data_IF_658907425347
#
_entry.id   IF_658907425347
#
_cell.length_a   1.000
_cell.length_b   1.000
_cell.length_c   1.000
_cell.angle_alpha   90.00
_cell.angle_beta   90.00
_cell.angle_gamma   90.00
#
_symmetry.space_group_name_H-M   'P 1'
#
loop_
_entity.id
_entity.type
_entity.pdbx_description
1 polymer ?
#
# COMPACT_ATOMS: atom_id res chain seq x y z
N UNK A 1 -10.32 8.77 -19.57
CA UNK A 1 -11.10 9.07 -18.95
C UNK A 1 -11.79 8.23 -17.82
N UNK A 2 -12.31 8.73 -17.05
CA UNK A 2 -13.45 7.89 -16.24
C UNK A 2 -14.39 7.26 -16.89
N UNK A 3 -13.95 5.62 -17.09
CA UNK A 3 -15.25 4.88 -17.46
C UNK A 3 -16.04 4.42 -16.33
N UNK A 4 -17.24 4.63 -16.55
CA UNK A 4 -18.67 3.97 -14.90
C UNK A 4 -19.43 2.70 -15.84
N UNK A 5 -19.63 1.96 -14.63
CA UNK A 5 -20.42 0.60 -15.47
C UNK A 5 -21.41 0.21 -13.89
N UNK A 6 -22.96 -0.05 -14.38
CA UNK A 6 -23.65 -0.32 -13.02
C UNK A 6 -23.53 -2.28 -13.80
N UNK A 7 -22.59 -3.05 -14.13
CA UNK A 7 -22.61 -4.25 -14.60
C UNK A 7 -21.13 -5.18 -14.62
N UNK A 8 -21.09 -6.09 -14.35
CA UNK A 8 -19.94 -6.91 -14.74
C UNK A 8 -19.73 -7.18 -16.09
N UNK A 9 -18.74 -6.63 -16.94
CA UNK A 9 -18.38 -7.35 -18.34
C UNK A 9 -18.09 -8.58 -17.98
N UNK A 10 -18.85 -9.48 -19.39
CA UNK A 10 -18.50 -10.73 -19.68
C UNK A 10 -16.87 -11.00 -19.68
N UNK A 11 -16.14 -11.87 -18.95
CA UNK A 11 -14.99 -12.52 -18.38
C UNK A 11 -14.16 -11.70 -17.65
N UNK A 12 -14.68 -10.60 -16.90
CA UNK A 12 -14.30 -9.87 -16.36
C UNK A 12 -13.22 -11.11 -14.83
N UNK A 13 -14.61 -12.15 -14.74
CA UNK A 13 -13.87 -12.77 -13.56
C UNK A 13 -12.99 -14.26 -13.64
N UNK A 14 -12.93 -13.98 -15.61
CA UNK A 14 -11.51 -15.06 -15.67
C UNK A 14 -10.19 -14.44 -15.98
N UNK A 15 -10.11 -13.18 -17.04
CA UNK A 15 -9.68 -12.62 -17.36
C UNK A 15 -7.92 -12.07 -16.48
N UNK A 16 -7.14 -12.39 -16.95
CA UNK A 16 -5.73 -11.68 -15.94
C UNK A 16 -5.45 -10.27 -16.01
N UNK A 17 -5.12 -10.25 -15.51
CA UNK A 17 -4.56 -8.31 -15.16
C UNK A 17 -4.09 -7.70 -16.57
N UNK A 18 -3.04 -8.67 -17.14
CA UNK A 18 -2.09 -7.97 -18.19
C UNK A 18 -3.43 -8.24 -19.37
N UNK A 19 -4.20 -8.89 -19.62
CA UNK A 19 -5.44 -8.94 -20.78
C UNK A 19 -6.19 -7.93 -20.27
N UNK A 20 -6.67 -7.64 -18.74
CA UNK A 20 -7.34 -6.59 -18.58
C UNK A 20 -7.94 -5.65 -19.48
N UNK A 21 -7.00 -5.12 -20.20
CA UNK A 21 -7.13 -3.90 -21.04
C UNK A 21 -8.08 -4.59 -22.36
N UNK A 22 -7.97 -5.76 -22.32
CA UNK A 22 -9.34 -6.36 -23.72
C UNK A 22 -10.54 -5.88 -23.37
N UNK A 23 -11.28 -6.03 -21.66
CA UNK A 23 -12.49 -5.67 -21.56
C UNK A 23 -12.40 -4.23 -20.86
N UNK A 24 -11.70 -3.70 -20.76
CA UNK A 24 -11.77 -2.47 -20.00
C UNK A 24 -10.58 -1.59 -20.40
N UNK A 25 -10.66 -0.40 -21.46
CA UNK A 25 -9.67 0.09 -21.94
C UNK A 25 -9.13 1.31 -21.43
N UNK A 26 -10.03 1.88 -20.49
CA UNK A 26 -9.23 3.26 -19.12
C UNK A 26 -9.61 2.74 -17.90
N UNK A 27 -9.03 3.67 -17.19
CA UNK A 27 -9.39 3.09 -16.00
C UNK A 27 -10.89 3.23 -15.41
N UNK A 28 -11.63 2.07 -14.33
CA UNK A 28 -13.06 2.40 -14.59
C UNK A 28 -13.24 1.89 -13.30
N UNK A 29 -14.85 2.70 -13.27
CA UNK A 29 -15.45 1.94 -11.73
C UNK A 29 -16.47 0.82 -12.31
N UNK A 30 -16.78 0.39 -11.45
CA UNK A 30 -17.61 -0.58 -11.67
C UNK A 30 -18.39 -0.63 -10.29
N UNK A 31 -20.19 -0.19 -10.20
CA UNK A 31 -20.69 -0.59 -8.98
C UNK A 31 -22.04 -1.78 -9.28
N UNK A 32 -21.92 -2.45 -8.05
CA UNK A 32 -22.36 -3.48 -7.96
C UNK A 32 -23.51 -3.52 -7.29
N UNK A 33 -24.48 -3.43 -7.15
CA UNK A 33 -26.03 -3.40 -6.25
C UNK A 33 -26.10 -4.35 -5.16
N UNK A 34 -26.23 -4.32 -3.87
CA UNK A 34 -25.94 -5.19 -2.85
C UNK A 34 -27.61 -4.92 -1.94
N UNK A 35 -27.95 -5.53 -0.71
CA UNK A 35 -28.60 -5.91 -0.21
C UNK A 35 -28.93 -4.42 0.68
N UNK A 36 -27.73 -3.63 1.23
CA UNK A 36 -27.56 -2.91 1.56
C UNK A 36 -26.91 -1.98 0.65
N UNK A 37 -27.23 -0.51 0.61
CA UNK A 37 -26.88 0.70 -0.14
C UNK A 37 -25.63 0.70 0.07
N UNK A 38 -25.88 1.77 1.27
CA UNK A 38 -24.38 2.06 1.29
C UNK A 38 -22.94 1.47 0.68
N UNK A 39 -22.03 1.53 -0.18
CA UNK A 39 -21.19 0.67 -0.94
C UNK A 39 -20.07 0.59 -0.04
N UNK A 40 -19.34 -0.79 -0.40
CA UNK A 40 -17.64 -1.16 0.03
C UNK A 40 -17.33 -0.44 -1.28
N UNK A 41 -16.68 0.32 -1.14
CA UNK A 41 -14.82 0.80 -2.09
C UNK A 41 -13.81 -0.18 -2.09
N UNK A 42 -13.53 -0.81 -3.55
CA UNK A 42 -12.15 -1.21 -3.48
C UNK A 42 -11.61 -0.44 -4.64
N UNK A 43 -9.90 -0.43 -4.29
CA UNK A 43 -9.18 0.04 -5.45
C UNK A 43 -8.28 -0.88 -5.79
N UNK A 44 -8.18 -1.29 -6.88
CA UNK A 44 -7.23 -2.55 -7.49
C UNK A 44 -6.27 -1.91 -8.55
N UNK A 45 -5.35 -2.62 -8.50
CA UNK A 45 -4.49 -1.94 -9.72
C UNK A 45 -3.88 -0.67 -9.90
N UNK A 46 -4.00 -0.14 -8.94
CA UNK A 46 -2.96 1.28 -8.65
C UNK A 46 -1.51 1.23 -9.32
N UNK A 47 -1.12 0.08 -8.62
CA UNK A 47 0.16 -0.62 -9.56
C UNK A 47 0.08 -1.48 -9.93
N UNK A 48 0.35 -1.52 -12.03
CA UNK A 48 -0.42 -2.95 -12.60
C UNK A 48 0.35 -4.14 -12.52
N UNK A 49 1.40 -4.38 -11.72
CA UNK A 49 1.93 -5.31 -11.09
C UNK A 49 1.46 -5.88 -9.73
N UNK A 50 0.32 -5.14 -9.38
CA UNK A 50 0.18 -5.84 -7.88
C UNK A 50 -1.56 -6.28 -8.60
N UNK A 51 -1.54 -7.94 -8.51
CA UNK A 51 -2.39 -8.61 -9.28
C UNK A 51 -3.90 -9.08 -8.02
N UNK A 52 -3.24 -9.34 -6.66
CA UNK A 52 -3.80 -9.85 -6.35
C UNK A 52 -5.10 -9.05 -5.43
N UNK A 53 -5.67 -7.45 -5.42
CA UNK A 53 -6.54 -6.88 -5.36
C UNK A 53 -7.64 -7.57 -6.35
N UNK A 54 -6.91 -7.63 -7.69
CA UNK A 54 -8.47 -8.42 -9.27
C UNK A 54 -8.40 -9.89 -8.77
N UNK A 55 -7.59 -10.33 -8.50
CA UNK A 55 -7.40 -11.85 -8.02
C UNK A 55 -8.67 -12.31 -6.80
N UNK A 56 -8.69 -11.46 -5.90
CA UNK A 56 -9.53 -11.72 -4.49
C UNK A 56 -10.78 -11.02 -4.91
N UNK A 57 -10.98 -10.06 -5.90
CA UNK A 57 -12.40 -9.73 -6.15
C UNK A 57 -13.01 -10.65 -7.13
N UNK A 58 -12.53 -11.09 -7.92
CA UNK A 58 -12.63 -12.07 -8.82
C UNK A 58 -13.12 -13.51 -8.34
N UNK A 59 -12.17 -13.62 -7.23
CA UNK A 59 -12.84 -15.12 -6.32
C UNK A 59 -14.46 -14.55 -5.54
N UNK A 60 -14.10 -13.34 -4.60
CA UNK A 60 -15.09 -12.92 -4.03
C UNK A 60 -17.15 -13.06 -5.25
N UNK A 61 -16.44 -12.58 -6.32
CA UNK A 61 -17.50 -12.41 -7.11
C UNK A 61 -17.81 -13.68 -7.74
N UNK A 62 -17.07 -14.58 -7.38
CA UNK A 62 -17.57 -15.61 -8.12
C UNK A 62 -18.53 -16.65 -7.63
N UNK A 63 -18.18 -16.42 -5.83
CA UNK A 63 -18.91 -16.72 -5.10
C UNK A 63 -20.26 -16.22 -4.88
N UNK A 64 -20.19 -15.07 -5.29
CA UNK A 64 -21.77 -14.71 -5.61
C UNK A 64 -22.20 -15.05 -6.57
N UNK A 65 -21.78 -15.29 -7.86
CA UNK A 65 -22.51 -16.31 -9.22
C UNK A 65 -23.72 -16.61 -8.53
N UNK A 66 -24.87 -15.81 -9.05
CA UNK A 66 -26.66 -16.15 -9.17
C UNK A 66 -27.07 -16.01 -7.61
N UNK A 67 -26.59 -14.82 -6.51
CA UNK A 67 -26.76 -14.51 -5.55
C UNK A 67 -26.55 -13.22 -5.54
N UNK A 68 -27.39 -12.63 -4.19
CA UNK A 68 -27.23 -10.98 -4.27
C UNK A 68 -25.65 -10.85 -3.36
N UNK A 69 -25.41 -9.88 -3.50
CA UNK A 69 -24.34 -9.10 -2.38
C UNK A 69 -25.00 -8.27 -1.13
N UNK A 70 -24.17 -8.76 -0.01
CA UNK A 70 -24.91 -8.56 1.04
C UNK A 70 -24.77 -6.81 1.76
N UNK A 71 -24.16 -6.10 0.59
CA UNK A 71 -23.86 -4.90 0.52
C UNK A 71 -23.98 -4.79 -0.85
N UNK A 72 -24.15 -3.40 -1.17
CA UNK A 72 -23.48 -2.70 -2.59
C UNK A 72 -21.70 -2.98 -2.71
N UNK A 73 -21.23 -2.86 -4.00
CA UNK A 73 -20.00 -2.73 -3.94
C UNK A 73 -19.42 -2.11 -5.29
N UNK A 74 -18.54 -1.10 -5.25
CA UNK A 74 -17.79 -0.23 -6.03
C UNK A 74 -16.65 -0.22 -6.07
N UNK A 75 -15.70 -1.01 -7.33
CA UNK A 75 -14.72 -1.22 -7.42
C UNK A 75 -14.15 -0.63 -8.71
N UNK A 76 -12.69 0.01 -8.25
CA UNK A 76 -12.47 1.05 -9.14
C UNK A 76 -10.87 -0.08 -9.61
N UNK A 77 -11.01 0.16 -11.28
CA UNK A 77 -9.44 -0.79 -11.58
C UNK A 77 -8.62 0.59 -11.92
N UNK A 78 -7.52 0.86 -11.46
CA UNK A 78 -6.66 1.97 -11.68
C UNK A 78 -5.64 2.14 -12.70
N UNK A 79 -4.88 1.39 -12.99
CA UNK A 79 -3.68 1.89 -13.88
C UNK A 79 -3.61 0.63 -14.93
N UNK A 80 -4.34 0.15 -15.55
CA UNK A 80 -4.76 -0.57 -16.43
C UNK A 80 -3.89 -0.55 -17.54
N UNK A 81 -3.18 0.42 -18.15
CA UNK A 81 -2.40 0.50 -19.10
C UNK A 81 -0.73 -0.13 -18.52
N UNK A 82 -0.35 0.17 -16.95
CA UNK A 82 0.75 -0.28 -16.59
C UNK A 82 0.16 -1.97 -15.99
N UNK A 83 -0.75 -2.47 -15.95
CA UNK A 83 -1.24 -3.67 -15.92
C UNK A 83 -0.54 -4.26 -17.13
N UNK A 84 -1.48 -4.46 -18.37
CA UNK A 84 -0.92 -4.50 -19.64
C UNK A 84 0.26 -5.04 -19.96
N UNK A 85 1.23 -4.52 -19.10
CA UNK A 85 3.16 -4.56 -19.62
C UNK A 85 3.42 -5.33 -18.29
N UNK A 86 2.50 -5.52 -17.37
CA UNK A 86 3.14 -6.06 -15.62
C UNK A 86 3.75 -5.38 -15.18
N UNK A 87 3.95 -3.93 -15.08
CA UNK A 87 4.75 -2.88 -14.67
C UNK A 87 3.84 -2.27 -13.41
N UNK A 88 4.73 -2.11 -12.20
CA UNK A 88 4.05 -0.88 -11.39
C UNK A 88 3.57 0.26 -12.09
N UNK A 89 3.91 1.53 -12.65
CA UNK A 89 3.77 2.37 -13.91
C UNK A 89 4.77 1.87 -14.63
N UNK A 90 3.82 2.98 -15.73
CA UNK A 90 5.03 2.78 -17.16
C UNK A 90 6.19 4.29 -17.13
N UNK A 91 7.04 4.42 -18.03
CA UNK A 91 8.20 5.70 -17.67
C UNK A 91 6.94 7.24 -18.61
N UNK A 92 7.29 7.64 -17.68
CA UNK A 92 6.23 9.22 -17.91
C UNK A 92 5.19 9.13 -16.89
N UNK A 93 4.89 7.73 -16.69
CA UNK A 93 3.26 8.07 -15.43
C UNK A 93 4.03 8.24 -14.44
N UNK A 94 2.83 9.47 -13.53
CA UNK A 94 2.75 9.61 -12.08
C UNK A 94 2.25 8.45 -11.12
N UNK A 95 2.83 7.78 -10.09
CA UNK A 95 2.74 6.98 -9.34
C UNK A 95 0.96 7.50 -8.76
N UNK A 96 0.32 6.03 -9.48
CA UNK A 96 -1.09 6.26 -9.09
C UNK A 96 -1.67 6.26 -7.76
N UNK A 97 -0.39 5.89 -6.75
CA UNK A 97 -0.53 5.58 -4.84
C UNK A 97 0.04 7.12 -5.10
N UNK A 98 0.60 8.14 -5.52
CA UNK A 98 0.34 9.14 -4.80
C UNK A 98 -0.45 10.17 -5.53
N UNK A 99 -1.07 10.35 -6.74
CA UNK A 99 -1.87 11.56 -7.59
C UNK A 99 -3.35 11.64 -6.61
N UNK A 100 -3.87 11.07 -5.12
CA UNK A 100 -5.27 10.63 -4.75
C UNK A 100 -5.00 12.64 -3.96
N UNK A 101 -6.39 12.94 -3.99
CA UNK A 101 -6.68 14.11 -3.56
C UNK A 101 -6.05 14.38 -2.08
N UNK A 102 -5.35 15.48 -1.80
CA UNK A 102 -4.29 15.77 -0.88
C UNK A 102 -2.71 15.76 -1.00
N UNK A 103 -2.38 14.83 -2.11
CA UNK A 103 -0.88 14.57 -2.14
C UNK A 103 -0.15 15.54 -2.70
N UNK A 104 1.14 15.74 -2.63
CA UNK A 104 2.09 16.52 -3.38
C UNK A 104 2.49 16.84 -4.25
N UNK A 105 1.65 15.85 -5.23
CA UNK A 105 2.15 15.36 -7.05
C UNK A 105 1.68 16.29 -7.77
N UNK A 106 2.26 17.39 -8.41
CA UNK A 106 1.55 17.93 -9.76
C UNK A 106 0.49 17.54 -10.30
N UNK A 107 -0.74 18.37 -10.48
CA UNK A 107 -1.39 18.14 -11.42
C UNK A 107 -1.58 17.41 -12.67
N UNK A 108 -2.32 15.76 -12.69
CA UNK A 108 -2.35 15.15 -13.60
C UNK A 108 -3.95 14.91 -14.10
N UNK A 109 -3.63 13.95 -15.53
CA UNK A 109 -4.96 13.48 -15.89
C UNK A 109 -5.71 12.24 -14.97
N UNK A 110 -4.66 11.80 -14.29
CA UNK A 110 -4.96 10.76 -13.77
C UNK A 110 -5.63 11.36 -12.26
N UNK A 111 -4.33 12.29 -11.69
CA UNK A 111 -5.23 13.25 -10.64
C UNK A 111 -6.45 13.36 -10.26
N UNK A 112 -7.18 14.08 -12.05
CA UNK A 112 -8.39 14.12 -11.99
C UNK A 112 -9.33 13.07 -12.32
N UNK A 113 -8.65 12.00 -12.72
CA UNK A 113 -9.81 10.67 -12.74
C UNK A 113 -9.97 10.28 -11.27
N UNK A 114 -8.83 9.97 -10.03
CA UNK A 114 -9.20 9.54 -8.90
C UNK A 114 -9.82 10.97 -8.35
N UNK A 115 -9.57 12.23 -8.37
CA UNK A 115 -10.78 13.16 -7.90
C UNK A 115 -12.08 13.05 -8.08
N UNK A 116 -12.34 12.66 -8.82
CA UNK A 116 -13.97 12.54 -9.58
C UNK A 116 -14.15 11.10 -9.03
N UNK A 117 -12.86 9.62 -8.95
CA UNK A 117 -13.68 8.51 -8.14
C UNK A 117 -14.09 9.27 -6.51
N UNK A 118 -13.54 9.96 -5.98
CA UNK A 118 -13.66 10.61 -4.53
C UNK A 118 -14.77 11.19 -4.40
N UNK A 119 -15.45 12.30 -5.60
CA UNK A 119 -16.35 12.86 -5.37
C UNK A 119 -17.45 11.85 -5.91
N UNK A 120 -17.64 11.21 -6.63
CA UNK A 120 -18.56 9.54 -7.19
C UNK A 120 -18.64 8.94 -5.60
N UNK A 121 -18.09 8.68 -5.42
CA UNK A 121 -18.43 7.74 -4.16
C UNK A 121 -18.65 8.27 -3.00
N UNK A 122 -17.81 9.40 -2.45
CA UNK A 122 -18.84 10.56 -1.60
C UNK A 122 -20.18 11.04 -1.74
N UNK A 123 -20.51 11.21 -2.65
CA UNK A 123 -21.88 11.10 -3.69
C UNK A 123 -22.75 9.64 -3.23
N UNK A 124 -22.35 8.62 -2.57
CA UNK A 124 -22.83 7.78 -2.64
C UNK A 124 -23.08 6.73 -1.56
N UNK A 125 -22.89 7.78 -0.32
CA UNK A 125 -22.87 7.44 0.84
C UNK A 125 -22.21 5.80 1.63
N UNK A 126 -20.51 5.98 1.12
CA UNK A 126 -19.79 5.12 1.56
C UNK A 126 -19.98 4.23 2.72
N UNK A 127 -20.10 3.45 3.33
CA UNK A 127 -19.65 2.32 4.04
C UNK A 127 -18.54 2.31 4.71
N UNK A 128 -17.32 1.33 3.89
CA UNK A 128 -15.68 2.09 3.75
C UNK A 128 -15.40 1.70 2.48
N UNK A 129 -13.86 1.96 2.60
CA UNK A 129 -12.91 2.28 1.63
C UNK A 129 -11.77 1.25 1.66
N UNK A 130 -11.41 0.21 1.02
CA UNK A 130 -10.02 -0.33 0.81
C UNK A 130 -9.43 -0.29 -0.48
N UNK A 131 -8.15 0.12 -0.20
CA UNK A 131 -6.75 0.01 -1.28
C UNK A 131 -6.18 -1.58 -1.30
N UNK A 132 -6.14 -2.42 -2.21
CA UNK A 132 -5.15 -3.12 -2.21
C UNK A 132 -3.74 -3.46 -3.08
N UNK A 133 -3.01 -3.91 -2.23
CA UNK A 133 -1.85 -3.39 -2.73
C UNK A 133 -0.83 -5.10 -2.13
N UNK A 134 0.23 -4.92 -2.87
CA UNK A 134 1.46 -5.76 -2.83
C UNK A 134 2.93 -5.36 -2.47
N UNK A 135 3.50 -6.41 -1.91
CA UNK A 135 4.73 -5.96 -1.36
C UNK A 135 5.56 -7.01 -2.57
N UNK A 136 6.87 -6.22 -2.81
CA UNK A 136 7.78 -6.73 -3.73
C UNK A 136 9.21 -7.38 -2.60
N UNK A 137 9.29 -6.86 -1.37
CA UNK A 137 10.13 -7.55 -0.60
C UNK A 137 9.63 -8.45 0.29
N UNK A 138 9.57 -9.05 1.45
CA UNK A 138 9.23 -10.14 2.27
C UNK A 138 8.46 -9.00 3.93
N UNK A 139 7.23 -9.25 3.53
CA UNK A 139 6.72 -9.14 4.64
C UNK A 139 5.11 -9.55 4.98
N UNK A 140 4.43 -9.28 6.69
CA UNK A 140 3.57 -10.24 6.82
C UNK A 140 2.37 -9.21 5.96
N UNK A 141 1.02 -10.06 6.05
CA UNK A 141 -0.06 -9.36 5.59
C UNK A 141 0.03 -8.65 6.99
N UNK A 142 -0.67 -6.82 6.43
CA UNK A 142 -0.70 -6.32 7.40
C UNK A 142 -1.98 -4.85 6.70
N UNK A 143 -2.23 -4.02 7.71
CA UNK A 143 -2.95 -3.03 7.21
C UNK A 143 -2.48 -1.93 7.28
N UNK A 144 -2.97 -0.78 7.00
CA UNK A 144 -2.45 0.66 6.97
C UNK A 144 -3.31 1.69 7.14
N UNK A 145 -3.28 2.30 8.19
CA UNK A 145 -4.75 3.27 8.18
C UNK A 145 -3.70 5.03 8.06
N UNK A 146 -5.21 6.10 8.52
CA UNK A 146 -4.37 7.04 8.84
C UNK A 146 -5.15 7.76 9.70
N UNK A 147 -6.22 7.44 10.31
CA UNK A 147 -6.72 8.12 11.55
C UNK A 147 -6.90 6.81 12.58
N UNK A 148 -6.41 7.24 13.49
CA UNK A 148 -6.00 6.60 15.13
C UNK A 148 -7.62 6.64 16.11
N UNK A 149 -8.30 6.28 15.34
CA UNK A 149 -10.04 6.37 15.24
C UNK A 149 -10.26 4.76 15.47
N UNK A 150 -11.02 4.38 16.69
CA UNK A 150 -11.67 3.14 16.89
C UNK A 150 -12.25 2.20 15.41
N UNK A 151 -12.87 2.75 14.52
CA UNK A 151 -13.67 2.70 13.56
C UNK A 151 -12.86 1.80 12.36
N UNK A 152 -10.92 2.89 12.29
CA UNK A 152 -10.16 2.36 11.37
C UNK A 152 -9.53 1.31 12.17
N UNK A 153 -9.12 1.10 13.48
CA UNK A 153 -8.25 0.35 13.69
C UNK A 153 -9.34 -1.12 13.95
N UNK A 154 -10.52 -1.26 14.11
CA UNK A 154 -11.69 -2.70 13.92
C UNK A 154 -11.69 -2.33 12.67
N UNK A 155 -11.56 -1.79 11.61
CA UNK A 155 -11.38 -2.53 10.57
C UNK A 155 -10.38 -3.14 9.68
N UNK A 156 -9.00 -2.18 10.32
CA UNK A 156 -7.62 -2.80 10.38
C UNK A 156 -7.35 -4.27 10.83
N UNK A 157 -7.98 -4.50 12.11
CA UNK A 157 -7.49 -5.67 12.73
C UNK A 157 -8.88 -6.72 11.97
N UNK A 158 -9.33 -6.36 11.33
CA UNK A 158 -10.40 -7.35 10.73
C UNK A 158 -9.10 -8.19 9.55
N UNK A 159 -8.96 -7.60 9.00
CA UNK A 159 -7.54 -8.06 7.82
C UNK A 159 -6.00 -8.82 8.96
N UNK A 160 -5.98 -8.44 9.98
CA UNK A 160 -4.87 -8.65 10.90
C UNK A 160 -4.17 -7.95 11.67
N UNK A 161 -3.36 -8.60 12.98
CA UNK A 161 -3.01 -8.10 13.93
C UNK A 161 -2.13 -6.83 13.58
N UNK A 162 -1.06 -6.79 12.60
CA UNK A 162 -0.66 -5.68 12.23
C UNK A 162 -0.83 -4.75 11.10
N UNK A 163 -0.82 -3.11 12.10
CA UNK A 163 -1.70 -2.00 11.83
C UNK A 163 -0.37 -1.37 11.38
N UNK A 164 0.00 -0.62 10.66
CA UNK A 164 0.44 0.67 10.33
C UNK A 164 0.07 2.29 10.20
N UNK A 165 -0.29 2.55 10.94
CA UNK A 165 0.03 4.56 11.32
C UNK A 165 0.48 4.57 10.04
N UNK A 166 0.16 5.56 9.47
CA UNK A 166 1.10 6.93 8.98
C UNK A 166 0.03 7.83 8.24
N UNK A 167 0.45 9.22 7.77
CA UNK A 167 0.70 10.45 7.26
C UNK A 167 0.87 10.58 6.18
N UNK A 168 2.40 10.27 6.14
CA UNK A 168 3.18 10.29 5.06
C UNK A 168 3.50 8.52 4.40
N UNK A 169 3.40 9.11 2.98
CA UNK A 169 3.35 10.08 1.81
C UNK A 169 2.31 10.13 1.50
N UNK A 170 1.66 11.67 1.33
CA UNK A 170 0.42 11.78 0.72
C UNK A 170 -0.13 11.37 -0.13
N UNK A 171 -1.19 12.04 -0.81
CA UNK A 171 -2.06 11.83 -2.24
C UNK A 171 -2.45 9.84 -2.61
N UNK A 172 -1.95 9.39 -0.97
CA UNK A 172 -2.64 7.75 -1.07
C UNK A 172 -4.29 7.62 -1.21
N UNK A 173 -4.65 6.73 -1.80
CA UNK A 173 -6.28 6.25 -1.48
C UNK A 173 -6.62 6.54 -0.51
N UNK A 174 -6.57 5.74 0.89
CA UNK A 174 -7.09 5.43 1.82
C UNK A 174 -7.48 6.90 2.85
N UNK A 175 -6.09 7.78 2.72
CA UNK A 175 -6.27 9.30 3.08
C UNK A 175 -7.33 10.01 2.39
N UNK A 176 -7.45 9.93 0.80
CA UNK A 176 -8.36 10.78 0.26
C UNK A 176 -9.59 10.42 1.05
N UNK A 177 -9.99 8.98 1.58
CA UNK A 177 -11.29 8.79 1.79
C UNK A 177 -11.21 8.75 3.54
N UNK A 178 -10.55 8.60 4.02
CA UNK A 178 -10.29 8.98 5.47
C UNK A 178 -11.19 10.04 6.43
N UNK A 179 -11.40 11.02 5.65
CA UNK A 179 -12.43 12.07 6.09
C UNK A 179 -13.75 11.80 5.66
N UNK A 180 -14.29 10.80 4.71
CA UNK A 180 -15.35 10.44 4.52
C UNK A 180 -15.65 9.57 5.10
N UNK A 181 -15.30 8.22 5.33
CA UNK A 181 -15.55 6.93 5.66
C UNK A 181 -14.20 6.17 6.35
N UNK A 182 -14.67 5.04 7.20
CA UNK A 182 -13.69 4.50 7.41
C UNK A 182 -12.71 3.57 5.79
N UNK A 183 -11.04 3.89 6.02
CA UNK A 183 -11.16 3.50 5.13
C UNK A 183 -9.15 3.00 5.70
N UNK A 184 -8.80 1.57 4.41
CA UNK A 184 -7.49 0.72 4.80
C UNK A 184 -6.70 0.92 3.67
N UNK A 185 -5.29 0.57 3.61
CA UNK A 185 -4.43 -0.32 2.79
C UNK A 185 -4.16 -1.43 3.33
N UNK A 186 -4.44 -2.73 2.19
CA UNK A 186 -4.15 -3.89 2.65
C UNK A 186 -2.95 -4.80 1.86
N UNK A 187 -1.89 -4.71 2.23
CA UNK A 187 -0.51 -5.35 1.97
C UNK A 187 -0.60 -6.58 2.32
N UNK A 188 -1.03 -7.27 1.01
CA UNK A 188 -0.97 -9.20 0.66
C UNK A 188 -0.19 -9.72 0.74
N UNK A 189 1.20 -9.17 0.83
CA UNK A 189 2.43 -9.90 0.42
C UNK A 189 2.70 -9.97 -0.75
N UNK A 190 3.87 -11.10 -1.45
CA UNK A 190 3.93 -10.77 -2.96
C UNK A 190 3.08 -11.24 -3.78
N UNK A 191 3.07 -10.88 -4.81
CA UNK A 191 2.02 -11.46 -6.10
C UNK A 191 2.56 -12.68 -6.40
N UNK A 192 0.93 -13.36 -6.74
CA UNK A 192 0.98 -14.90 -7.17
C UNK A 192 1.32 -15.75 -6.14
N UNK A 193 0.75 -15.35 -4.41
CA UNK A 193 0.52 -15.99 -3.47
C UNK A 193 -0.86 -16.20 -3.17
N UNK A 194 -1.16 -17.27 -3.39
CA UNK A 194 -2.52 -18.15 -2.93
C UNK A 194 -3.54 -17.03 -1.56
N UNK A 195 -2.42 -17.40 -0.87
CA UNK A 195 -2.57 -17.04 0.43
C UNK A 195 -3.10 -15.93 0.57
N UNK A 196 -2.27 -14.61 -0.15
CA UNK A 196 -2.48 -13.06 0.13
C UNK A 196 -4.09 -13.33 -0.64
N UNK A 197 -4.56 -13.76 -1.85
CA UNK A 197 -5.76 -13.66 -2.58
C UNK A 197 -6.80 -13.95 -1.48
N UNK A 198 -6.48 -15.16 -0.98
CA UNK A 198 -7.71 -15.82 -0.40
C UNK A 198 -7.77 -14.92 1.24
N UNK A 199 -6.83 -14.32 1.53
CA UNK A 199 -7.15 -13.64 2.71
C UNK A 199 -7.43 -12.16 2.27
N UNK A 200 -7.49 -11.95 1.21
CA UNK A 200 -8.31 -10.48 0.52
C UNK A 200 -9.60 -10.62 0.32
N UNK A 201 -9.84 -11.76 -0.03
CA UNK A 201 -11.04 -11.83 -0.52
C UNK A 201 -12.17 -12.66 0.85
N UNK A 202 -11.52 -13.15 1.72
CA UNK A 202 -12.12 -13.47 3.16
C UNK A 202 -12.48 -12.04 3.83
N UNK A 203 -11.45 -11.28 4.01
CA UNK A 203 -11.73 -9.60 4.57
C UNK A 203 -12.58 -9.36 3.82
N UNK A 204 -12.43 -8.80 2.37
CA UNK A 204 -13.58 -8.35 1.68
C UNK A 204 -15.33 -8.39 2.18
N UNK A 205 -14.74 -9.68 2.13
CA UNK A 205 -16.37 -10.90 2.35
C UNK A 205 -16.88 -10.73 3.78
N UNK A 206 -16.17 -10.33 4.47
CA UNK A 206 -16.59 -10.30 6.50
C UNK A 206 -16.60 -8.61 6.13
N UNK A 207 -16.24 -7.47 5.48
CA UNK A 207 -16.49 -5.91 4.95
C UNK A 207 -18.07 -6.10 4.78
N UNK A 208 -18.55 -6.64 3.49
CA UNK A 208 -19.73 -6.56 2.37
C UNK A 208 -21.31 -7.62 3.95
N UNK A 209 -20.84 -8.32 4.70
CA UNK A 209 -21.83 -8.88 5.76
C UNK A 209 -21.84 -7.69 7.20
N UNK A 210 -20.71 -6.90 7.33
CA UNK A 210 -20.78 -6.05 8.65
C UNK A 210 -22.16 -5.02 8.62
N UNK A 211 -22.56 -4.81 9.68
CA UNK A 211 -23.53 -4.06 9.79
C UNK A 211 -23.03 -2.46 10.00
N UNK A 212 -22.16 -2.50 11.13
CA UNK A 212 -21.60 -1.82 11.46
C UNK A 212 -20.26 -1.78 12.39
N UNK A 213 -19.20 -0.34 12.41
CA UNK A 213 -18.09 -0.47 12.98
C UNK A 213 -18.29 -0.51 14.57
N UNK A 214 -17.58 -1.05 15.54
CA UNK A 214 -17.66 -0.84 16.94
C UNK A 214 -17.20 0.30 17.40
N UNK A 215 -17.49 1.10 18.40
CA UNK A 215 -16.97 2.57 18.75
C UNK A 215 -16.38 2.33 20.08
N UNK A 216 -16.01 0.92 20.22
CA UNK A 216 -15.58 0.93 21.97
C UNK A 216 -13.70 0.82 21.20
N UNK A 217 -12.91 0.70 21.73
CA UNK A 217 -11.39 0.80 21.62
C UNK A 217 -11.21 -0.94 21.26
N UNK A 218 -10.28 -1.32 20.17
CA UNK A 218 -9.80 -2.73 20.13
C UNK A 218 -8.47 -3.63 21.22
N UNK A 219 -9.06 -4.28 21.77
CA UNK A 219 -8.48 -4.83 22.71
C UNK A 219 -6.79 -4.42 22.59
N UNK A 220 -6.09 -4.35 23.58
CA UNK A 220 -4.31 -4.36 23.21
C UNK A 220 -3.88 -5.73 22.54
N UNK A 221 -4.25 -6.61 23.51
CA UNK A 221 -4.31 -8.41 22.65
C UNK A 221 -4.33 -8.20 21.63
N UNK A 222 -5.30 -7.27 20.81
CA UNK A 222 -5.75 -8.05 19.49
C UNK A 222 -5.01 -7.19 18.34
N UNK A 223 -4.14 -5.99 18.77
CA UNK A 223 -3.25 -5.18 17.33
C UNK A 223 -2.15 -4.77 18.25
N UNK A 224 -1.30 -4.71 17.10
CA UNK A 224 0.26 -4.82 16.64
C UNK A 224 0.19 -3.45 16.25
N UNK A 225 0.44 -2.38 16.80
CA UNK A 225 -0.07 -0.51 16.08
C UNK A 225 1.58 -0.46 15.94
N UNK A 226 1.61 0.29 15.00
CA UNK A 226 2.94 1.01 14.59
C UNK A 226 2.66 1.84 13.95
N UNK A 227 3.78 3.31 14.24
CA UNK A 227 3.16 4.36 13.38
C UNK A 227 5.02 4.81 12.69
N UNK A 228 4.77 5.02 10.97
CA UNK A 228 5.59 5.49 10.16
C UNK A 228 6.23 6.85 10.79
N UNK A 229 7.36 6.85 11.13
CA UNK A 229 8.20 8.13 11.75
C UNK A 229 9.13 8.80 10.54
N UNK A 230 9.55 7.87 9.56
CA UNK A 230 10.27 8.86 8.53
C UNK A 230 10.51 7.37 7.37
N UNK A 231 10.81 8.45 5.72
CA UNK A 231 11.07 7.62 4.73
C UNK A 231 12.34 7.62 4.45
N UNK A 232 13.05 6.74 4.11
CA UNK A 232 14.42 6.25 3.45
C UNK A 232 14.54 6.33 2.23
N UNK A 233 15.29 7.35 1.47
CA UNK A 233 15.45 7.42 0.25
C UNK A 233 16.98 6.97 -0.26
N UNK A 234 17.62 6.50 -1.40
CA UNK A 234 18.82 6.41 -1.41
C UNK A 234 18.62 7.59 -2.97
N UNK A 235 19.45 8.50 -2.51
CA UNK A 235 19.97 9.83 -3.66
C UNK A 235 20.10 9.19 -5.10
N UNK A 236 19.93 9.57 -6.14
CA UNK A 236 19.44 9.37 -7.47
C UNK A 236 21.27 9.44 -7.57
N UNK A 237 22.06 10.21 -7.06
CA UNK A 237 23.38 9.94 -7.55
C UNK A 237 24.19 8.84 -6.76
N UNK A 238 23.72 8.15 -5.96
CA UNK A 238 24.29 7.06 -5.30
C UNK A 238 24.22 5.73 -5.91
N UNK A 239 25.32 5.06 -6.36
CA UNK A 239 25.00 4.03 -6.97
C UNK A 239 24.78 2.85 -5.87
N UNK A 240 24.26 2.03 -6.00
CA UNK A 240 23.85 0.51 -4.95
C UNK A 240 23.63 -0.19 -5.47
N UNK A 241 23.77 -1.11 -4.48
CA UNK A 241 23.27 -3.02 -4.99
C UNK A 241 23.20 -3.73 -4.00
N UNK A 242 23.20 -4.88 -3.66
CA UNK A 242 22.56 -5.85 -2.40
C UNK A 242 23.67 -7.15 -2.61
N UNK A 243 24.67 -6.95 -1.39
CA UNK A 243 25.40 -8.46 -1.21
C UNK A 243 27.27 -8.27 -2.22
N UNK A 244 27.71 -6.86 -3.16
CA UNK A 244 28.37 -6.63 -3.62
C UNK A 244 28.77 -5.25 -3.58
N UNK A 245 30.59 -6.07 -3.49
CA UNK A 245 31.39 -4.56 -3.04
C UNK A 245 31.80 -3.85 -4.23
N UNK A 246 31.36 -4.04 -5.19
CA UNK A 246 31.03 -2.73 -6.58
C UNK A 246 30.45 -1.46 -6.91
N UNK A 247 29.37 -1.60 -5.52
CA UNK A 247 28.62 -0.22 -5.35
C UNK A 247 29.01 0.61 -4.48
N UNK A 248 28.59 2.14 -4.65
CA UNK A 248 28.73 2.88 -3.36
C UNK A 248 28.50 2.98 -2.15
N UNK A 249 27.11 2.03 -3.08
CA UNK A 249 26.36 1.59 -1.25
C UNK A 249 26.03 0.24 -1.61
N UNK A 250 26.53 -0.75 -0.38
CA UNK A 250 26.58 -2.05 -0.73
C UNK A 250 25.56 -2.74 0.14
N UNK A 251 23.72 -2.83 0.25
CA UNK A 251 23.50 -3.29 1.04
C UNK A 251 23.49 -4.86 1.73
N UNK A 252 22.71 -5.29 2.75
CA UNK A 252 23.36 -6.58 2.89
C UNK A 252 22.33 -7.37 1.84
N UNK A 253 22.37 -9.13 1.63
CA UNK A 253 22.27 -9.35 0.53
C UNK A 253 20.78 -9.68 0.63
N UNK A 254 20.25 -9.77 1.56
CA UNK A 254 18.96 -10.03 2.62
C UNK A 254 18.36 -9.10 3.15
N UNK A 255 18.29 -7.77 2.35
CA UNK A 255 17.64 -6.70 3.11
C UNK A 255 16.53 -6.75 3.71
N UNK A 256 15.48 -7.43 2.56
CA UNK A 256 13.87 -7.31 2.84
C UNK A 256 13.46 -8.62 3.83
N UNK A 257 14.80 -9.62 4.59
CA UNK A 257 14.50 -10.21 5.93
C UNK A 257 14.21 -9.12 7.21
N UNK A 258 14.72 -7.88 7.16
CA UNK A 258 14.70 -7.03 7.85
C UNK A 258 13.19 -6.62 8.20
N UNK A 259 12.43 -6.51 7.62
CA UNK A 259 10.81 -6.45 7.57
C UNK A 259 10.26 -6.70 9.06
N UNK A 260 9.56 -5.75 9.48
CA UNK A 260 8.98 -5.73 10.43
C UNK A 260 9.91 -6.65 11.81
N UNK A 261 11.28 -6.18 11.64
CA UNK A 261 12.00 -6.15 12.68
C UNK A 261 12.12 -5.83 13.46
N UNK A 262 12.67 -5.52 14.63
CA UNK A 262 13.12 -4.52 15.49
C UNK A 262 14.61 -4.61 15.80
N UNK A 263 15.33 -3.96 15.04
CA UNK A 263 16.29 -3.85 14.68
C UNK A 263 17.53 -2.87 15.68
N UNK A 264 18.27 -3.75 16.48
CA UNK A 264 19.14 -2.79 17.63
C UNK A 264 19.74 -1.83 17.12
N UNK A 265 20.08 -0.83 18.15
CA UNK A 265 21.51 0.10 17.70
C UNK A 265 22.81 -0.71 17.41
N UNK A 266 23.24 -0.36 16.23
CA UNK A 266 24.33 -0.64 15.92
C UNK A 266 24.15 -1.83 14.71
N UNK A 267 23.32 -2.39 14.22
CA UNK A 267 22.74 -3.01 13.09
C UNK A 267 23.51 -2.60 11.50
N UNK A 268 24.04 -3.74 10.80
CA UNK A 268 24.70 -3.49 9.69
C UNK A 268 23.28 -3.74 9.01
N UNK A 269 23.46 -2.42 7.75
CA UNK A 269 22.41 -2.57 6.88
C UNK A 269 23.47 -2.33 5.38
N UNK A 270 24.36 -1.69 5.11
CA UNK A 270 25.12 -1.46 3.91
C UNK A 270 26.56 -1.41 4.76
N UNK A 271 27.79 -1.84 3.52
CA UNK A 271 28.94 -1.42 3.25
C UNK A 271 29.22 -0.29 2.01
N UNK A 272 29.82 0.39 2.57
CA UNK A 272 30.98 1.52 1.68
C UNK A 272 32.03 1.09 0.98
N UNK A 273 32.32 1.55 0.17
CA UNK A 273 33.28 1.04 -1.11
C UNK A 273 35.13 1.40 -0.05
N UNK A 274 34.37 2.81 0.49
CA UNK A 274 35.44 3.43 1.54
C UNK A 274 35.35 3.98 2.77
N UNK A 275 36.31 3.97 3.70
CA UNK A 275 35.73 4.73 4.50
C UNK A 275 35.27 6.22 4.85
N UNK A 276 34.09 6.45 5.10
CA UNK A 276 33.36 8.07 4.78
C UNK A 276 33.01 8.11 6.37
N UNK A 277 32.39 9.35 6.18
CA UNK A 277 31.62 9.77 7.62
C UNK A 277 30.29 10.23 6.79
N UNK A 278 30.32 10.30 5.58
CA UNK A 278 29.12 10.75 5.28
C UNK A 278 27.89 9.85 5.50
N UNK A 279 26.36 9.90 5.47
CA UNK A 279 25.26 8.91 5.44
C UNK A 279 24.96 8.97 3.99
N UNK A 280 24.70 7.83 3.33
CA UNK A 280 24.35 8.07 1.98
C UNK A 280 23.49 7.81 1.51
N UNK A 281 22.63 8.25 2.59
CA UNK A 281 20.86 7.98 2.22
C UNK A 281 20.15 9.30 2.54
N UNK A 282 19.23 9.80 1.96
CA UNK A 282 18.02 10.30 2.40
C UNK A 282 17.05 10.20 3.35
N UNK A 283 16.90 10.68 4.31
CA UNK A 283 16.11 10.27 5.40
C UNK A 283 15.02 11.68 5.54
N UNK A 284 13.75 11.51 5.99
CA UNK A 284 12.83 12.57 6.04
C UNK A 284 12.15 12.33 7.14
N UNK A 285 11.91 12.74 8.00
CA UNK A 285 10.50 12.73 9.05
C UNK A 285 9.48 13.22 8.33
N UNK A 286 8.03 13.13 9.17
CA UNK A 286 6.99 13.79 9.02
C UNK A 286 6.56 15.10 8.29
N UNK A 287 7.72 15.44 9.18
CA UNK A 287 7.59 16.99 8.62
C UNK A 287 8.48 17.47 7.47
N UNK A 288 9.24 16.53 6.76
CA UNK A 288 9.65 16.75 5.66
C UNK A 288 11.16 17.16 6.18
N UNK A 289 11.58 16.80 7.56
CA UNK A 289 12.80 17.18 7.87
C UNK A 289 14.09 15.86 7.79
N UNK A 290 15.59 16.72 7.09
CA UNK A 290 16.58 15.97 6.92
C UNK A 290 16.83 15.14 8.58
N UNK A 291 16.88 13.91 9.14
CA UNK A 291 17.18 13.42 10.23
C UNK A 291 17.46 12.09 9.77
N UNK A 292 18.86 11.76 8.68
CA UNK A 292 19.74 10.90 8.45
C UNK A 292 20.54 10.26 9.84
N UNK A 293 20.89 10.75 10.47
CA UNK A 293 21.71 11.57 11.30
C UNK A 293 21.10 10.79 13.06
N UNK A 294 19.55 10.92 13.13
CA UNK A 294 19.03 10.24 14.13
C UNK A 294 18.90 8.80 14.07
N UNK A 295 19.20 8.58 12.51
CA UNK A 295 18.51 7.07 12.50
C UNK A 295 19.85 5.95 11.65
N UNK A 296 21.02 6.71 11.55
CA UNK A 296 21.45 6.14 10.89
C UNK A 296 22.91 6.78 11.14
N UNK A 297 24.45 5.80 10.99
CA UNK A 297 25.50 6.63 11.40
C UNK A 297 26.51 5.40 10.78
N UNK A 298 27.57 6.14 10.02
CA UNK A 298 28.77 5.40 9.41
C UNK A 298 30.10 5.06 10.25
N UNK A 299 30.80 3.95 10.92
CA UNK A 299 31.56 3.61 11.08
C UNK A 299 32.61 2.84 10.49
N UNK A 300 33.63 3.17 10.26
CA UNK A 300 34.82 2.79 8.80
C UNK A 300 33.73 2.77 7.50
N UNK A 301 33.82 1.43 7.05
CA UNK A 301 33.11 1.57 6.22
C UNK A 301 31.20 0.81 6.19
N UNK A 302 30.87 0.78 7.62
CA UNK A 302 29.59 0.33 7.35
C UNK A 302 29.07 1.12 7.82
N UNK A 303 27.75 1.18 7.31
CA UNK A 303 26.18 2.07 7.68
C UNK A 303 25.69 1.45 8.64
N UNK A 304 24.88 1.52 9.57
CA UNK A 304 24.73 1.09 10.79
C UNK A 304 23.43 2.37 11.39
N UNK A 305 22.44 1.40 12.13
CA UNK A 305 21.34 1.69 12.81
C UNK A 305 22.43 2.39 13.72
N UNK A 306 21.72 3.71 14.14
CA UNK A 306 22.28 4.48 15.32
C UNK A 306 21.30 4.15 16.65
N UNK A 307 19.65 4.13 16.32
CA UNK A 307 19.05 3.90 17.25
C UNK A 307 18.00 2.55 16.64
N UNK A 308 17.47 2.09 17.90
CA UNK A 308 16.31 1.06 17.46
C UNK A 308 15.31 1.40 16.41
N UNK A 309 15.03 0.90 15.72
CA UNK A 309 14.24 0.65 14.79
C UNK A 309 13.47 -0.27 13.69
N UNK A 310 12.15 -0.59 13.37
CA UNK A 310 11.69 -1.39 12.69
C UNK A 310 11.37 -0.44 11.03
N UNK A 311 12.31 -1.39 10.58
CA UNK A 311 11.64 -0.71 8.71
C UNK A 311 10.47 -1.28 7.96
N UNK A 312 9.94 -1.29 7.55
CA UNK A 312 9.06 -1.77 6.69
C UNK A 312 9.09 -1.37 4.85
N UNK A 313 8.51 -2.24 4.57
CA UNK A 313 8.60 -2.29 2.76
C UNK A 313 10.15 -2.15 2.02
N UNK A 314 10.99 -2.65 2.76
CA UNK A 314 12.43 -2.83 2.23
C UNK A 314 12.44 -4.55 1.08
N UNK A 315 13.04 -4.49 -0.32
CA UNK A 315 12.62 -4.78 -1.28
C UNK A 315 14.21 -4.91 -1.59
N UNK A 316 14.50 -6.09 -2.24
CA UNK A 316 15.82 -6.33 -3.30
C UNK A 316 15.83 -5.82 -4.92
N UNK A 317 14.48 -4.85 -4.86
CA UNK A 317 13.95 -4.85 -6.42
C UNK A 317 14.68 -3.39 -6.72
N UNK A 318 15.80 -2.95 -7.08
CA UNK A 318 16.51 -1.92 -7.73
C UNK A 318 15.51 -0.65 -8.43
N UNK A 319 14.83 -1.04 -9.01
CA UNK A 319 13.91 -0.07 -9.75
C UNK A 319 12.92 0.53 -8.73
N UNK A 320 12.19 -0.84 -8.19
CA UNK A 320 11.68 0.33 -6.97
C UNK A 320 11.88 0.73 -5.66
N UNK A 321 12.93 0.36 -5.74
CA UNK A 321 13.55 1.41 -4.64
C UNK A 321 13.98 2.55 -4.88
N UNK A 322 14.38 3.41 -6.47
CA UNK A 322 14.21 4.19 -7.45
C UNK A 322 12.58 4.94 -7.53
N UNK A 323 11.79 4.22 -7.82
CA UNK A 323 10.41 4.76 -7.81
C UNK A 323 9.94 5.42 -7.30
N UNK A 324 10.04 4.53 -5.40
CA UNK A 324 9.49 4.89 -4.34
C UNK A 324 10.59 5.33 -3.32
N UNK A 325 10.88 4.60 -2.61
CA UNK A 325 11.73 4.62 -1.53
C UNK A 325 12.37 3.45 -0.97
N UNK A 326 13.51 3.38 -0.13
CA UNK A 326 14.32 1.84 0.36
C UNK A 326 13.31 1.47 1.36
N UNK A 327 12.44 2.18 2.28
CA UNK A 327 11.84 1.49 3.41
C UNK A 327 11.27 2.81 4.33
N UNK A 328 10.02 2.34 4.90
CA UNK A 328 9.62 3.18 5.71
C UNK A 328 10.34 2.74 7.28
N UNK A 329 10.87 3.47 8.20
CA UNK A 329 11.19 3.64 9.51
C UNK A 329 9.77 3.96 10.20
N UNK A 330 9.73 2.54 11.11
CA UNK A 330 8.69 2.87 12.61
C UNK A 330 8.72 2.79 13.57
N UNK A 331 7.71 3.36 14.44
CA UNK A 331 8.11 2.61 15.95
C UNK A 331 6.64 2.17 16.66
N UNK A 332 7.18 1.41 17.52
CA UNK A 332 5.10 1.04 18.35
C UNK A 332 5.01 2.01 19.06
N UNK A 333 3.65 2.35 18.65
CA UNK A 333 2.42 3.12 19.38
C UNK A 333 1.40 1.98 20.10
N UNK A 334 1.67 2.95 21.32
CA UNK A 334 0.88 1.73 22.88
C UNK A 334 -1.11 2.40 22.21
N UNK A 335 -1.72 1.47 22.31
CA UNK A 335 -3.36 1.40 21.98
C UNK A 335 -3.62 1.63 23.25
N UNK A 336 -4.21 2.82 24.02
CA UNK A 336 -4.90 3.43 25.18
C UNK A 336 -5.96 3.82 25.01
#
# INVERSE_FOLDING_TARGET
MLQQLDTLPDGILDVAATELHTLLSEPTIIHLQGERKEPLFVSVLLHGNETTGLEAIQHLLRDYQGRNLPRSLSIFFGNIEAARHGMRRLDGQPDYNRVWPGGDEPPSAESEIVAEVVEIMRARNLFASVDVHNNTGLNPHYACINKLENKFMHMATLFGRTVVYFIRPTGVQSMAFADICPSVTLECGRVGQRRGEQHAAEYLDALLHLSEFPDHPVAERDIDLFHTVATVKVPDSVHFGFGCDDAELCFVPDLDHLNFRELPAGTEIAKLPLDGHQIPLAVEDEEGRCVEADFFSVEGRLLKTRNPVMPAMLTLDTKIIRQDCLCYLMERLPVG
#
